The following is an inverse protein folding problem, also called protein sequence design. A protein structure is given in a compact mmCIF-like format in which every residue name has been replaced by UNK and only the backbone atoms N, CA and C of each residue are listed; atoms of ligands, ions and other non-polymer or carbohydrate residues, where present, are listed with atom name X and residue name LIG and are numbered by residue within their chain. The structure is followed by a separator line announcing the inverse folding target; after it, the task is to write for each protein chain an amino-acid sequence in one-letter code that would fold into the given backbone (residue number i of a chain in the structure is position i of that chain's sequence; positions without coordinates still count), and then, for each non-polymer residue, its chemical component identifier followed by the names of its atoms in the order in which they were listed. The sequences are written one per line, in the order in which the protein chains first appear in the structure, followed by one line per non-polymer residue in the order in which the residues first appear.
data_IF_912566822895
#
_entry.id   IF_912566822895
#
_cell.length_a   1.000
_cell.length_b   1.000
_cell.length_c   1.000
_cell.angle_alpha   90.00
_cell.angle_beta   90.00
_cell.angle_gamma   90.00
#
_symmetry.space_group_name_H-M   'P 1'
#
loop_
_entity.id
_entity.type
_entity.pdbx_description
1 polymer ?
#
# COMPACT_ATOMS: atom_id res chain seq x y z
N UNK A 1 8.99 6.17 -30.80
CA UNK A 1 8.55 5.20 -29.67
C UNK A 1 9.12 5.66 -28.36
N UNK A 2 8.17 6.29 -27.23
CA UNK A 2 8.75 6.41 -26.18
C UNK A 2 8.87 5.65 -25.12
N UNK A 3 10.17 4.95 -24.79
CA UNK A 3 9.77 4.25 -23.74
C UNK A 3 9.29 4.25 -22.71
N UNK A 4 8.44 3.80 -22.19
CA UNK A 4 7.43 4.07 -20.84
C UNK A 4 8.34 4.27 -19.75
N UNK A 5 8.39 5.11 -19.20
CA UNK A 5 9.46 4.31 -17.64
C UNK A 5 9.29 3.77 -16.47
N UNK A 6 8.00 3.29 -16.57
CA UNK A 6 7.69 2.23 -16.14
C UNK A 6 8.34 0.68 -16.59
N UNK A 7 8.79 0.43 -17.88
CA UNK A 7 9.11 -0.53 -18.30
C UNK A 7 10.80 -0.89 -18.15
N UNK A 8 11.52 -0.29 -17.18
CA UNK A 8 12.73 -0.24 -16.87
C UNK A 8 13.62 -0.08 -18.26
N UNK A 9 15.17 -0.20 -18.29
CA UNK A 9 15.78 -0.77 -18.93
C UNK A 9 15.40 -1.87 -20.22
N UNK A 10 15.09 -1.87 -21.14
CA UNK A 10 14.79 -3.36 -21.79
C UNK A 10 15.53 -4.71 -21.94
N UNK A 11 16.95 -5.03 -21.24
CA UNK A 11 17.82 -5.74 -21.42
C UNK A 11 18.62 -5.76 -20.08
N UNK A 12 18.20 -5.28 -19.07
CA UNK A 12 18.93 -5.13 -17.64
C UNK A 12 18.38 -6.87 -16.50
N UNK A 13 19.66 -8.09 -17.03
CA UNK A 13 19.39 -8.80 -15.69
C UNK A 13 18.65 -8.74 -14.69
N UNK A 14 17.72 -9.51 -14.25
CA UNK A 14 16.95 -8.85 -12.66
C UNK A 14 17.93 -8.77 -11.69
N UNK A 15 19.00 -9.34 -11.51
CA UNK A 15 20.31 -9.00 -10.36
C UNK A 15 21.04 -7.72 -10.86
N UNK A 16 21.24 -6.96 -11.97
CA UNK A 16 21.50 -5.97 -12.11
C UNK A 16 20.31 -5.05 -11.56
N UNK A 17 19.53 -5.26 -12.23
CA UNK A 17 18.24 -4.11 -11.89
C UNK A 17 18.34 -3.85 -10.46
N UNK A 18 18.41 -4.58 -9.81
CA UNK A 18 18.67 -4.31 -8.46
C UNK A 18 19.67 -3.21 -7.74
N UNK A 19 20.42 -3.82 -8.38
CA UNK A 19 21.55 -2.72 -8.30
C UNK A 19 21.59 -1.14 -8.83
N UNK A 20 20.80 -0.87 -10.42
CA UNK A 20 20.53 0.06 -10.93
C UNK A 20 19.83 1.43 -9.91
N UNK A 21 19.08 0.75 -8.65
CA UNK A 21 18.20 1.90 -8.23
C UNK A 21 18.71 1.52 -6.43
N UNK A 22 18.52 2.70 -5.68
CA UNK A 22 18.69 2.65 -4.11
C UNK A 22 17.71 1.90 -3.82
N UNK A 23 18.30 0.13 -3.25
CA UNK A 23 17.49 -0.32 -2.84
C UNK A 23 16.73 -0.24 -1.64
N UNK A 24 16.81 0.62 -0.61
CA UNK A 24 16.36 1.16 -0.03
C UNK A 24 14.99 2.10 -0.06
N UNK A 25 15.60 3.09 -1.58
CA UNK A 25 14.26 3.84 -2.08
C UNK A 25 13.39 3.01 -2.88
N UNK A 26 13.93 1.75 -3.71
CA UNK A 26 12.80 1.32 -4.03
C UNK A 26 11.61 0.34 -3.10
N UNK A 27 12.83 -0.43 -2.01
CA UNK A 27 11.42 -0.57 -0.96
C UNK A 27 10.26 -0.02 -0.62
N UNK A 28 10.66 1.15 0.10
CA UNK A 28 10.11 2.19 -0.04
C UNK A 28 9.06 2.81 -0.46
N UNK A 29 9.04 2.77 -2.33
CA UNK A 29 8.29 2.76 -3.50
C UNK A 29 7.46 1.33 -3.23
N UNK A 30 7.55 0.64 -2.94
CA UNK A 30 6.80 -0.34 -3.00
C UNK A 30 5.77 -0.86 -1.92
N UNK A 31 6.23 -0.17 -0.77
CA UNK A 31 5.44 0.14 0.45
C UNK A 31 4.31 1.51 0.36
N UNK A 32 4.67 2.48 -0.64
CA UNK A 32 3.67 3.43 -1.21
C UNK A 32 2.69 3.19 -1.95
N UNK A 33 3.30 1.96 -2.95
CA UNK A 33 2.35 1.54 -4.16
C UNK A 33 1.31 0.59 -3.31
N UNK A 34 1.76 -0.36 -2.61
CA UNK A 34 0.90 -1.26 -1.87
C UNK A 34 -0.48 0.15 -0.84
N UNK A 35 0.05 0.99 -0.41
CA UNK A 35 -0.97 1.77 -0.03
C UNK A 35 -1.79 2.43 -0.81
N UNK A 36 -1.01 3.26 -1.75
CA UNK A 36 -1.66 3.53 -3.20
C UNK A 36 -2.60 2.73 -3.73
N UNK A 37 -2.68 1.48 -3.80
CA UNK A 37 -3.44 -0.08 -4.60
C UNK A 37 -4.82 -0.37 -3.16
N UNK A 38 -4.27 -0.05 -1.86
CA UNK A 38 -5.03 -0.09 -1.06
C UNK A 38 -6.32 1.12 -1.14
N UNK A 39 -5.62 2.05 -0.69
CA UNK A 39 -6.81 3.13 -1.78
C UNK A 39 -7.40 3.17 -2.80
N UNK A 40 -6.79 2.39 -3.59
CA UNK A 40 -7.61 2.44 -4.85
C UNK A 40 -9.30 1.67 -4.72
N UNK A 41 -8.67 0.88 -4.24
CA UNK A 41 -10.11 -0.02 -3.56
C UNK A 41 -10.99 -0.13 -3.10
N UNK A 42 -10.91 1.06 -2.04
CA UNK A 42 -12.05 1.85 -1.66
C UNK A 42 -11.93 3.31 -1.85
N UNK A 43 -11.25 4.16 -2.90
CA UNK A 43 -11.50 5.52 -2.84
C UNK A 43 -13.05 6.04 -2.94
N UNK A 44 -13.63 5.55 -3.89
CA UNK A 44 -14.97 5.63 -4.13
C UNK A 44 -15.73 5.16 -2.85
N UNK A 45 -15.46 4.67 -1.80
CA UNK A 45 -16.32 4.77 -0.60
C UNK A 45 -15.41 5.82 0.05
N UNK A 46 -14.69 6.40 0.74
CA UNK A 46 -14.37 7.57 0.73
C UNK A 46 -14.71 8.68 0.70
N UNK A 47 -14.60 9.07 -0.98
CA UNK A 47 -15.15 10.33 -1.92
C UNK A 47 -16.84 10.27 -1.48
N UNK A 48 -17.57 8.86 -1.27
CA UNK A 48 -19.15 8.89 -0.87
C UNK A 48 -19.39 9.48 0.31
N UNK A 49 -18.57 8.70 1.28
CA UNK A 49 -18.56 9.29 2.84
C UNK A 49 -17.97 10.50 3.07
N UNK A 50 -17.53 10.72 2.70
CA UNK A 50 -16.66 12.44 2.80
C UNK A 50 -16.81 13.35 2.61
N UNK A 51 -18.43 13.16 2.02
CA UNK A 51 -19.19 14.36 1.16
C UNK A 51 -19.80 15.03 2.36
N UNK A 52 -20.62 13.75 2.91
CA UNK A 52 -21.59 14.17 4.66
C UNK A 52 -21.29 13.81 5.81
N UNK A 53 -20.26 13.48 6.04
CA UNK A 53 -19.50 13.06 7.52
C UNK A 53 -18.07 13.76 7.92
N UNK A 54 -18.53 14.28 8.68
CA UNK A 54 -17.75 15.37 9.50
C UNK A 54 -17.80 15.12 10.91
N UNK A 55 -16.28 15.26 11.70
CA UNK A 55 -15.00 15.38 11.41
C UNK A 55 -14.39 14.26 10.67
N UNK A 56 -13.74 14.40 9.82
CA UNK A 56 -13.15 13.58 8.80
C UNK A 56 -11.64 13.40 8.98
N UNK A 57 -10.85 12.52 9.67
CA UNK A 57 -9.79 12.47 9.74
C UNK A 57 -8.89 11.26 8.94
N UNK A 58 -8.30 11.86 7.53
CA UNK A 58 -7.90 10.88 6.47
C UNK A 58 -6.29 11.08 6.27
N UNK A 59 -5.73 9.66 6.24
CA UNK A 59 -4.02 9.77 5.84
C UNK A 59 -3.53 9.53 4.31
N UNK A 60 -3.00 9.72 3.62
CA UNK A 60 -2.15 9.49 2.56
C UNK A 60 -0.53 9.33 2.61
N UNK A 61 -0.05 8.15 2.16
CA UNK A 61 1.05 8.20 2.47
C UNK A 61 1.87 9.13 1.05
N UNK A 62 2.64 10.17 1.34
CA UNK A 62 3.51 11.07 0.10
C UNK A 62 5.27 10.54 0.10
N UNK A 63 5.62 11.42 -0.77
CA UNK A 63 7.22 10.95 -1.09
C UNK A 63 8.33 11.51 0.14
N UNK A 64 7.77 12.23 1.08
CA UNK A 64 8.18 13.25 2.20
C UNK A 64 7.88 12.40 3.70
N UNK A 65 6.85 11.44 3.82
CA UNK A 65 6.06 11.04 4.92
C UNK A 65 4.64 11.45 4.72
N UNK A 66 4.36 10.64 5.53
CA UNK A 66 2.65 10.63 5.12
C UNK A 66 2.20 12.02 5.55
N UNK A 67 0.56 12.07 4.84
CA UNK A 67 0.39 13.23 5.48
C UNK A 67 -1.09 13.04 6.14
N UNK A 68 -1.27 13.69 7.15
CA UNK A 68 -3.02 14.03 7.19
C UNK A 68 -3.69 15.21 7.02
N UNK A 69 -4.78 14.91 6.87
CA UNK A 69 -5.64 15.71 7.11
C UNK A 69 -6.89 15.38 7.55
N UNK A 70 -7.13 16.35 8.59
CA UNK A 70 -8.44 16.56 9.18
C UNK A 70 -9.42 17.71 8.38
N UNK A 71 -10.90 17.36 8.02
CA UNK A 71 -11.86 18.57 7.66
C UNK A 71 -12.87 18.17 8.99
N UNK A 72 -12.91 19.09 9.12
CA UNK A 72 -14.32 19.60 10.61
C UNK A 72 -15.62 19.87 9.65
N UNK A 73 -15.53 20.30 8.49
CA UNK A 73 -16.61 21.11 7.60
C UNK A 73 -16.24 21.04 6.48
N UNK A 74 -17.16 21.01 5.45
CA UNK A 74 -16.57 20.85 4.17
C UNK A 74 -16.23 21.98 3.49
N UNK A 75 -15.47 23.02 4.35
CA UNK A 75 -14.77 24.12 3.57
C UNK A 75 -13.13 24.03 4.63
N UNK A 76 -12.92 23.64 6.02
CA UNK A 76 -12.43 23.71 7.04
C UNK A 76 -11.36 22.57 6.91
N UNK A 77 -9.65 22.86 6.30
CA UNK A 77 -9.12 21.66 6.39
C UNK A 77 -8.09 21.64 6.99
N UNK A 78 -7.52 20.99 8.21
CA UNK A 78 -5.59 21.53 8.71
C UNK A 78 -5.26 19.97 8.10
N UNK A 79 -3.77 20.09 8.08
CA UNK A 79 -2.92 19.22 7.35
C UNK A 79 -1.85 19.15 7.99
N UNK A 80 -1.13 18.14 8.29
CA UNK A 80 0.10 17.76 8.95
C UNK A 80 0.97 16.98 7.94
N UNK A 81 2.06 17.42 7.82
CA UNK A 81 2.60 16.80 6.75
C UNK A 81 4.40 16.44 7.58
N UNK A 82 5.03 15.30 6.83
CA UNK A 82 6.25 14.77 7.14
C UNK A 82 6.15 13.75 8.68
N UNK A 83 5.57 12.84 8.62
CA UNK A 83 4.93 12.14 9.26
C UNK A 83 6.06 11.05 8.86
N UNK A 84 7.30 10.84 10.63
CA UNK A 84 8.13 9.93 10.28
C UNK A 84 7.82 8.72 9.49
N UNK A 85 8.91 8.68 8.59
CA UNK A 85 9.38 7.33 7.45
C UNK A 85 8.55 5.84 8.09
N UNK A 86 9.13 5.66 9.22
CA UNK A 86 8.90 4.20 9.81
C UNK A 86 7.46 4.16 9.92
N UNK A 87 7.17 4.87 10.66
CA UNK A 87 5.13 4.96 10.60
C UNK A 87 4.67 4.70 9.92
N UNK A 88 4.98 5.45 8.79
CA UNK A 88 4.01 5.34 7.26
C UNK A 88 4.23 4.04 6.55
N UNK A 89 5.49 3.28 6.86
CA UNK A 89 5.56 1.88 6.73
C UNK A 89 4.85 0.93 7.65
N UNK A 90 5.05 1.66 8.86
CA UNK A 90 4.23 -0.10 9.76
C UNK A 90 2.28 -0.15 9.10
N UNK A 91 2.08 1.90 9.10
CA UNK A 91 0.81 1.86 8.64
C UNK A 91 0.38 1.50 7.47
N UNK A 92 1.42 1.48 6.40
CA UNK A 92 1.08 0.82 5.08
C UNK A 92 0.65 -0.56 5.24
N UNK A 93 1.47 -1.59 6.19
CA UNK A 93 1.62 -2.74 5.99
C UNK A 93 0.10 -3.00 6.57
N UNK A 94 -0.28 -2.47 7.79
CA UNK A 94 -0.81 -2.71 8.59
C UNK A 94 -2.58 -2.31 8.10
N UNK A 95 -2.74 -1.70 7.16
CA UNK A 95 -3.56 -1.45 6.12
C UNK A 95 -3.63 -2.37 4.96
N UNK A 96 -3.06 -3.24 4.89
CA UNK A 96 -3.28 -4.56 3.98
C UNK A 96 -4.71 -5.50 4.10
N UNK A 97 -4.63 -5.82 4.97
CA UNK A 97 -6.48 -6.54 5.03
C UNK A 97 -7.55 -5.84 4.95
N UNK A 98 -7.01 -4.40 4.92
CA UNK A 98 -8.19 -3.10 4.56
C UNK A 98 -8.59 -3.48 3.13
N UNK A 99 -7.21 -3.37 2.21
CA UNK A 99 -6.96 -3.38 0.98
C UNK A 99 -7.56 -4.68 0.31
N UNK A 100 -7.47 -5.77 0.94
CA UNK A 100 -8.12 -7.22 1.01
C UNK A 100 -9.33 -7.51 0.64
N UNK A 101 -10.04 -6.81 2.13
CA UNK A 101 -11.32 -6.65 1.92
C UNK A 101 -12.56 -6.26 0.96
N UNK A 102 -12.73 -5.00 0.50
CA UNK A 102 -13.04 -4.15 -0.71
C UNK A 102 -13.10 -5.56 -1.70
N UNK A 103 -11.80 -6.31 -2.50
CA UNK A 103 -11.49 -7.05 -3.49
C UNK A 103 -12.33 -8.32 -2.93
N UNK A 104 -12.74 -8.93 -1.63
CA UNK A 104 -13.15 -9.98 -1.29
C UNK A 104 -15.39 -9.59 -1.22
N UNK A 105 -15.26 -8.56 -0.21
CA UNK A 105 -16.66 -8.19 -0.02
C UNK A 105 -17.55 -8.11 -0.76
N UNK A 106 -17.69 -7.43 -2.06
CA UNK A 106 -18.40 -7.39 -3.61
C UNK A 106 -18.30 -9.07 -3.84
N UNK A 107 -18.27 -9.93 -3.30
CA UNK A 107 -18.43 -11.25 -3.77
C UNK A 107 -18.94 -12.40 -2.84
N UNK A 108 -19.40 -11.94 -1.41
CA UNK A 108 -19.33 -12.63 -0.50
C UNK A 108 -21.25 -13.47 -0.46
N UNK A 109 -21.73 -12.79 -1.35
CA UNK A 109 -23.40 -13.72 -2.06
C UNK A 109 -22.99 -14.69 -3.01
N UNK A 110 -22.36 -14.29 -4.12
CA UNK A 110 -21.83 -14.50 -5.20
C UNK A 110 -20.45 -14.72 -5.48
N UNK A 111 -19.33 -16.21 -5.22
CA UNK A 111 -18.29 -15.99 -4.77
C UNK A 111 -17.90 -17.38 -6.36
N UNK A 112 -19.01 -17.88 -6.48
CA UNK A 112 -19.09 -18.69 -7.96
C UNK A 112 -18.22 -18.11 -9.16
N UNK A 113 -18.05 -17.47 -10.03
CA UNK A 113 -17.34 -16.95 -10.85
C UNK A 113 -15.89 -16.31 -10.51
N UNK A 114 -15.87 -16.79 -9.25
CA UNK A 114 -14.06 -15.98 -9.10
C UNK A 114 -13.36 -14.49 -9.95
N UNK A 115 -14.19 -13.76 -9.74
CA UNK A 115 -14.13 -12.55 -10.44
C UNK A 115 -13.05 -11.89 -9.51
N UNK A 116 -13.29 -11.91 -8.03
CA UNK A 116 -12.14 -11.51 -7.38
C UNK A 116 -10.61 -12.05 -7.36
N UNK A 117 -10.38 -13.33 -7.83
CA UNK A 117 -9.23 -14.30 -8.06
C UNK A 117 -8.10 -13.35 -8.49
N UNK A 118 -8.53 -12.78 -9.92
CA UNK A 118 -7.65 -11.84 -10.61
C UNK A 118 -7.26 -10.62 -9.46
N UNK A 119 -7.78 -9.95 -9.35
CA UNK A 119 -7.49 -8.47 -8.09
C UNK A 119 -6.70 -9.04 -7.16
N UNK A 120 -7.42 -10.43 -6.26
CA UNK A 120 -6.33 -10.76 -5.53
C UNK A 120 -5.13 -11.17 -5.74
N UNK A 121 -5.17 -11.94 -6.89
CA UNK A 121 -3.60 -12.38 -7.36
C UNK A 121 -2.54 -11.19 -7.60
N UNK A 122 -3.24 -9.84 -8.39
CA UNK A 122 -2.16 -8.55 -8.75
C UNK A 122 -2.23 -8.02 -7.35
N UNK A 123 -2.68 -8.04 -6.61
CA UNK A 123 -2.30 -7.36 -5.00
C UNK A 123 -1.60 -8.24 -4.31
N UNK A 124 -1.53 -9.81 -4.10
CA UNK A 124 -0.68 -10.75 -3.51
C UNK A 124 0.76 -10.65 -3.74
N UNK A 125 0.79 -10.18 -5.38
CA UNK A 125 2.12 -10.15 -6.14
C UNK A 125 2.42 -8.68 -5.37
N UNK A 126 2.07 -7.56 -4.98
CA UNK A 126 2.48 -6.72 -4.16
C UNK A 126 2.93 -6.61 -2.68
N UNK A 127 1.63 -7.62 -2.14
CA UNK A 127 2.07 -7.65 -0.45
C UNK A 127 3.67 -8.79 -0.69
N UNK A 128 3.98 -9.73 -1.43
CA UNK A 128 5.15 -10.28 -1.94
C UNK A 128 6.45 -9.50 -2.08
N UNK A 129 6.56 -8.48 -3.00
CA UNK A 129 7.22 -7.53 -3.14
C UNK A 129 7.95 -6.71 -1.91
N UNK A 130 6.79 -6.81 -0.92
CA UNK A 130 6.79 -5.85 0.44
C UNK A 130 7.51 -6.38 1.09
N UNK A 131 6.75 -8.12 1.38
CA UNK A 131 7.62 -9.11 2.40
C UNK A 131 9.10 -8.93 1.77
N UNK A 132 9.51 -9.18 0.38
CA UNK A 132 10.87 -9.68 0.52
C UNK A 132 11.87 -8.11 0.66
N UNK A 133 11.27 -6.92 0.53
CA UNK A 133 12.36 -5.87 0.14
C UNK A 133 12.05 -4.98 1.58
N UNK A 134 11.63 -4.98 2.33
CA UNK A 134 11.16 -3.96 3.34
C UNK A 134 12.15 -3.79 4.37
N UNK A 135 12.95 -5.14 4.52
CA UNK A 135 13.88 -5.19 5.79
C UNK A 135 15.07 -4.44 5.24
N UNK A 136 15.19 -4.22 3.63
CA UNK A 136 16.19 -2.83 3.81
C UNK A 136 16.20 -1.68 3.82
N UNK A 137 14.87 -1.32 4.38
CA UNK A 137 14.46 0.22 4.74
C UNK A 137 15.57 -0.01 6.09
N UNK A 138 15.83 1.80 6.34
CA UNK A 138 16.86 1.92 7.17
C UNK A 138 15.68 2.53 8.41
N UNK A 139 16.59 2.62 9.84
CA UNK A 139 15.96 3.03 10.52
C UNK A 139 14.36 2.12 11.65
N UNK A 140 14.12 1.00 10.90
CA UNK A 140 13.43 -0.16 11.22
C UNK A 140 14.18 -0.84 12.17
N UNK A 141 13.34 -0.49 13.67
CA UNK A 141 14.06 -1.55 15.02
C UNK A 141 13.25 -2.82 15.19
N UNK A 142 14.49 -3.43 15.55
CA UNK A 142 14.27 -5.37 15.23
C UNK A 142 12.36 -5.75 15.82
N UNK A 143 11.66 -4.79 16.31
CA UNK A 143 10.44 -4.81 17.03
C UNK A 143 9.07 -4.04 15.45
N UNK A 144 9.66 -3.33 14.86
CA UNK A 144 9.09 -2.83 13.75
C UNK A 144 9.18 -4.36 12.57
N UNK A 145 10.25 -4.59 12.44
CA UNK A 145 10.01 -5.88 11.69
C UNK A 145 9.69 -6.61 12.06
N UNK A 146 9.93 -7.58 13.38
CA UNK A 146 9.28 -8.64 13.74
C UNK A 146 7.61 -8.60 13.44
N UNK A 147 7.03 -7.36 13.80
CA UNK A 147 5.16 -7.25 13.91
C UNK A 147 5.13 -7.13 12.09
N UNK A 148 5.34 -6.41 11.69
CA UNK A 148 5.51 -6.25 10.37
C UNK A 148 5.83 -7.74 9.56
N UNK A 149 6.59 -8.49 9.69
CA UNK A 149 7.03 -9.99 9.20
C UNK A 149 5.73 -10.73 9.72
N UNK A 150 5.15 -10.58 11.02
CA UNK A 150 3.80 -11.10 11.59
C UNK A 150 2.67 -11.22 10.33
N UNK A 151 2.55 -9.59 10.22
CA UNK A 151 1.75 -9.07 9.59
C UNK A 151 1.29 -9.65 7.91
N UNK A 152 2.22 -9.78 7.38
CA UNK A 152 2.48 -9.99 5.91
C UNK A 152 2.56 -11.27 5.75
N UNK A 153 2.86 -12.23 6.93
CA UNK A 153 2.38 -13.69 6.95
C UNK A 153 1.37 -14.18 7.13
N UNK A 154 0.34 -13.10 7.92
CA UNK A 154 -1.28 -13.64 8.10
C UNK A 154 -1.93 -12.86 6.93
N UNK A 155 -1.31 -11.63 6.24
CA UNK A 155 -1.99 -11.35 5.10
C UNK A 155 -2.12 -12.03 3.63
N UNK A 156 -1.11 -12.92 3.63
CA UNK A 156 -0.30 -13.75 2.64
C UNK A 156 -0.73 -15.01 2.58
N UNK A 157 -1.86 -15.48 4.06
CA UNK A 157 -2.39 -16.96 4.18
C UNK A 157 -4.24 -16.36 3.83
N UNK A 158 -4.69 -15.17 4.25
CA UNK A 158 -5.69 -14.81 3.33
C UNK A 158 -5.76 -14.28 2.09
N UNK A 159 -4.53 -13.74 1.37
CA UNK A 159 -4.68 -13.52 0.31
C UNK A 159 -4.30 -15.13 -0.32
N UNK A 160 -3.96 -16.30 -0.26
CA UNK A 160 -3.93 -17.57 -0.64
C UNK A 160 -5.63 -17.35 -1.58
N UNK A 161 -5.48 -18.36 -2.81
CA UNK A 161 -6.39 -18.41 -3.78
C UNK A 161 -6.88 -19.79 -3.20
#
# INVERSE_FOLDING_TARGET
MALNPADGYPHTPEHYAEFAGNQERQSFQFVKDIDAAMRANYAVNIVNIGQNIYPLLYVESTFDGGRYTLLTDAKTRYVHQNVGQIYDVTKAISHIPLGIFPILSGYGEYPSFGQWLQPLKAYRDQIIKVRDTKNDISGMTLEDKITTDAMLVETLTVASP
#
